data_IF_663545467907
#
_entry.id   IF_663545467907
#
_cell.length_a   1.000
_cell.length_b   1.000
_cell.length_c   1.000
_cell.angle_alpha   90.00
_cell.angle_beta   90.00
_cell.angle_gamma   90.00
#
_symmetry.space_group_name_H-M   'P 1'
#
loop_
_entity.id
_entity.type
_entity.pdbx_description
1 polymer ?
#
# COMPACT_ATOMS: atom_id res chain seq x y z
N UNK A 1 -18.41 -2.31 -5.78
CA UNK A 1 -17.24 -2.78 -4.97
C UNK A 1 -15.82 -2.81 -5.38
N UNK A 2 -15.24 -1.61 -5.53
CA UNK A 2 -13.69 -1.37 -6.05
C UNK A 2 -13.24 -1.12 -4.64
N UNK A 3 -12.04 -1.95 -4.04
CA UNK A 3 -10.79 -1.40 -3.20
C UNK A 3 -11.15 -2.05 -1.94
N UNK A 4 -10.20 -3.42 -2.19
CA UNK A 4 -9.37 -3.64 -1.28
C UNK A 4 -8.52 -5.05 -1.31
N UNK A 5 -7.47 -4.94 -2.55
CA UNK A 5 -7.08 -5.18 -3.03
C UNK A 5 -5.40 -4.78 -3.45
N UNK A 6 -4.87 -3.59 -2.81
CA UNK A 6 -3.82 -2.92 -2.53
C UNK A 6 -2.94 -2.42 -1.50
N UNK A 7 -3.20 -3.72 -0.20
CA UNK A 7 -2.23 -3.39 1.12
C UNK A 7 -1.77 -4.79 1.44
N UNK A 8 -1.05 -5.15 0.93
CA UNK A 8 0.18 -6.60 0.79
C UNK A 8 1.29 -5.61 0.85
N UNK A 9 1.66 -4.54 1.12
CA UNK A 9 3.22 -4.66 1.45
C UNK A 9 3.32 -5.17 2.36
N UNK A 10 4.30 -5.96 2.49
CA UNK A 10 4.84 -6.75 3.85
C UNK A 10 5.05 -6.19 4.89
N UNK A 11 4.02 -5.98 5.95
CA UNK A 11 4.49 -5.11 7.01
C UNK A 11 5.64 -5.45 7.68
N UNK A 12 6.50 -4.82 7.87
CA UNK A 12 7.76 -4.87 8.47
C UNK A 12 7.80 -5.94 9.50
N UNK A 13 8.53 -6.99 9.90
CA UNK A 13 8.57 -8.13 10.59
C UNK A 13 9.38 -7.42 12.30
N UNK A 14 8.86 -5.94 12.68
CA UNK A 14 9.58 -5.34 13.66
C UNK A 14 9.63 -5.84 14.71
N UNK A 15 9.52 -6.58 15.34
CA UNK A 15 8.81 -7.68 16.72
C UNK A 15 10.42 -8.58 16.28
N UNK A 16 10.09 -9.18 14.97
CA UNK A 16 11.29 -10.39 15.03
C UNK A 16 12.37 -9.70 15.11
N UNK A 17 12.64 -8.71 13.91
CA UNK A 17 13.82 -8.03 13.67
C UNK A 17 14.45 -7.58 15.51
N UNK A 18 13.28 -7.12 16.20
CA UNK A 18 14.04 -6.81 17.69
C UNK A 18 14.01 -7.52 18.46
N UNK A 19 13.36 -9.04 18.26
CA UNK A 19 13.95 -9.93 18.84
C UNK A 19 15.01 -10.61 18.95
N UNK A 20 15.43 -10.48 17.62
CA UNK A 20 17.25 -10.96 17.21
C UNK A 20 18.39 -9.91 17.64
N UNK A 21 17.75 -8.89 17.03
CA UNK A 21 18.44 -7.15 17.85
C UNK A 21 18.62 -8.02 18.75
N UNK A 22 17.91 -7.75 20.24
CA UNK A 22 17.81 -8.00 21.33
C UNK A 22 18.71 -9.28 21.68
N UNK A 23 18.94 -10.28 21.29
CA UNK A 23 19.88 -11.50 21.30
C UNK A 23 21.42 -11.01 20.78
N UNK A 24 21.26 -9.78 19.88
CA UNK A 24 23.07 -10.04 19.09
C UNK A 24 23.45 -8.83 20.34
N UNK A 25 22.73 -7.65 20.71
CA UNK A 25 22.93 -6.87 21.56
C UNK A 25 23.84 -7.53 22.92
N UNK A 26 23.61 -8.93 23.45
CA UNK A 26 23.72 -9.59 24.30
C UNK A 26 24.12 -11.42 24.12
N UNK A 27 24.64 -11.04 23.00
CA UNK A 27 25.50 -12.24 22.49
C UNK A 27 26.45 -12.70 23.16
N UNK A 28 27.34 -11.89 23.72
CA UNK A 28 28.61 -11.95 25.11
C UNK A 28 27.79 -12.44 25.57
N UNK A 29 26.18 -13.32 26.32
CA UNK A 29 26.02 -13.83 27.86
C UNK A 29 25.31 -14.89 26.79
N UNK A 30 25.02 -15.21 25.50
CA UNK A 30 24.27 -16.30 25.32
C UNK A 30 24.70 -17.72 25.67
N UNK A 31 25.35 -17.95 26.53
CA UNK A 31 25.28 -19.36 27.23
C UNK A 31 25.16 -18.89 28.79
N UNK A 32 24.35 -17.46 29.19
CA UNK A 32 23.96 -17.50 30.19
C UNK A 32 22.70 -16.66 30.49
N UNK A 33 22.16 -16.21 29.38
CA UNK A 33 20.43 -15.79 29.29
C UNK A 33 19.74 -17.02 28.33
N UNK A 34 18.72 -16.96 28.71
CA UNK A 34 17.66 -17.37 28.04
C UNK A 34 16.90 -16.48 27.49
N UNK A 35 16.46 -16.43 25.59
CA UNK A 35 15.31 -15.67 25.41
C UNK A 35 14.17 -16.22 25.18
N UNK A 36 13.17 -15.79 25.39
CA UNK A 36 11.93 -16.48 24.70
C UNK A 36 10.86 -15.46 23.77
N UNK A 37 10.67 -15.67 22.70
CA UNK A 37 10.00 -14.84 21.70
C UNK A 37 8.33 -15.28 22.10
N UNK A 38 7.34 -14.06 21.85
CA UNK A 38 6.31 -14.14 22.05
C UNK A 38 5.98 -15.31 23.29
N UNK A 39 6.45 -14.96 24.37
CA UNK A 39 6.16 -15.47 25.33
C UNK A 39 4.68 -15.51 26.11
N UNK A 40 3.83 -16.94 25.77
CA UNK A 40 2.26 -16.75 26.17
C UNK A 40 1.99 -16.80 27.53
N UNK A 41 1.04 -16.06 27.86
CA UNK A 41 0.72 -15.95 29.29
C UNK A 41 -0.61 -16.75 29.76
N UNK A 42 -0.60 -18.06 29.93
CA UNK A 42 -1.67 -18.62 30.12
C UNK A 42 -2.23 -19.10 29.16
N UNK A 43 -3.90 -19.09 29.43
CA UNK A 43 -4.95 -19.68 28.25
C UNK A 43 -5.38 -18.78 27.38
N UNK A 44 -4.93 -17.75 27.65
CA UNK A 44 -5.73 -16.54 26.89
C UNK A 44 -4.75 -15.93 25.93
N UNK A 45 -4.61 -15.22 24.74
CA UNK A 45 -3.33 -14.70 24.08
C UNK A 45 -2.92 -13.36 24.96
N UNK A 46 -2.58 -13.49 25.85
CA UNK A 46 -1.61 -12.63 26.65
C UNK A 46 -0.02 -12.92 26.36
N UNK A 47 0.59 -12.12 25.61
CA UNK A 47 2.08 -12.25 24.95
C UNK A 47 2.94 -11.09 25.87
N UNK A 48 4.03 -11.22 25.81
CA UNK A 48 5.31 -10.59 26.69
C UNK A 48 5.87 -10.43 25.15
N UNK A 49 6.87 -9.64 24.79
CA UNK A 49 7.14 -9.54 23.18
C UNK A 49 8.38 -10.25 23.43
N UNK A 50 9.33 -10.14 24.14
CA UNK A 50 10.39 -10.78 24.81
C UNK A 50 10.64 -11.26 26.44
N UNK A 51 10.92 -12.47 26.78
CA UNK A 51 11.37 -12.72 28.33
C UNK A 51 12.94 -13.01 28.05
N UNK A 52 13.45 -12.36 29.40
CA UNK A 52 15.17 -12.59 29.25
C UNK A 52 15.09 -13.53 30.87
N UNK A 53 15.51 -14.58 30.83
CA UNK A 53 15.66 -15.37 32.20
C UNK A 53 17.63 -15.58 32.05
N UNK A 54 17.63 -15.32 33.57
CA UNK A 54 19.38 -15.30 33.76
C UNK A 54 19.13 -16.92 33.99
N UNK A 55 20.50 -17.89 33.54
CA UNK A 55 20.21 -18.89 34.17
C UNK A 55 20.62 -19.10 35.51
N UNK A 56 21.68 -17.98 35.77
CA UNK A 56 22.17 -17.98 37.31
C UNK A 56 22.30 -16.56 37.52
N UNK A 57 21.21 -16.31 38.99
CA UNK A 57 20.99 -15.16 39.49
C UNK A 57 22.53 -14.31 39.70
N UNK A 58 23.48 -14.79 40.13
CA UNK A 58 24.36 -14.42 40.50
C UNK A 58 25.29 -13.30 39.01
N UNK A 59 24.82 -13.69 37.88
CA UNK A 59 25.68 -13.56 36.56
C UNK A 59 25.55 -11.56 36.34
N UNK A 60 26.33 -11.13 36.63
CA UNK A 60 26.39 -9.58 36.47
C UNK A 60 26.53 -9.53 35.00
N UNK A 61 25.19 -8.40 34.37
CA UNK A 61 25.61 -8.53 33.05
C UNK A 61 25.47 -6.51 32.82
N UNK A 62 26.98 -5.99 32.05
CA UNK A 62 28.10 -4.92 32.10
C UNK A 62 27.32 -4.26 31.01
N UNK A 63 26.57 -4.87 30.33
CA UNK A 63 26.18 -4.47 28.99
C UNK A 63 25.04 -3.35 29.71
N UNK A 64 25.05 -1.79 28.88
CA UNK A 64 24.15 -0.92 29.32
C UNK A 64 22.83 -1.32 29.39
N UNK A 65 22.05 -1.53 28.73
CA UNK A 65 20.76 -1.73 28.60
C UNK A 65 20.09 -3.02 29.18
N UNK A 66 21.26 -3.76 29.68
CA UNK A 66 21.01 -4.75 30.21
C UNK A 66 21.76 -4.67 32.43
N UNK A 67 21.84 -3.82 32.61
CA UNK A 67 22.23 -3.65 34.03
C UNK A 67 21.53 -3.60 34.61
N UNK A 68 20.23 -3.40 34.26
CA UNK A 68 18.66 -3.43 35.63
C UNK A 68 18.75 -4.45 35.72
N UNK A 69 18.97 -5.65 34.99
CA UNK A 69 18.55 -7.05 34.88
C UNK A 69 18.37 -7.88 36.33
N UNK A 70 17.49 -8.32 36.26
CA UNK A 70 17.26 -9.58 37.57
C UNK A 70 16.80 -10.84 36.83
N UNK A 71 16.53 -11.96 37.44
CA UNK A 71 16.20 -13.35 37.13
C UNK A 71 15.50 -12.97 36.12
N UNK A 72 14.29 -12.38 36.12
CA UNK A 72 13.41 -12.33 35.17
C UNK A 72 13.08 -11.24 34.41
N UNK A 73 13.58 -10.77 33.38
CA UNK A 73 13.10 -9.81 32.29
C UNK A 73 12.26 -9.35 31.31
N UNK A 74 10.77 -8.85 31.51
CA UNK A 74 9.91 -8.32 30.51
C UNK A 74 10.47 -7.18 29.54
N UNK A 75 10.43 -7.44 28.51
CA UNK A 75 10.62 -6.44 27.78
C UNK A 75 9.62 -6.40 26.21
N UNK A 76 9.07 -4.96 26.43
CA UNK A 76 8.39 -4.64 25.51
C UNK A 76 8.90 -3.65 24.74
N UNK A 77 8.86 -3.68 23.05
CA UNK A 77 8.95 -3.03 21.94
C UNK A 77 7.91 -2.30 20.99
N UNK A 78 8.07 -1.23 20.98
CA UNK A 78 7.05 -0.46 20.38
C UNK A 78 8.47 0.16 19.14
N UNK A 79 7.64 -0.24 17.71
CA UNK A 79 8.17 -0.21 16.19
C UNK A 79 8.26 1.78 16.41
N UNK A 80 9.14 2.43 15.47
CA UNK A 80 9.02 3.47 14.66
C UNK A 80 7.92 4.05 14.75
N UNK A 81 6.87 3.23 13.91
CA UNK A 81 5.54 4.13 13.52
C UNK A 81 4.66 4.09 14.79
N UNK A 82 5.25 3.29 16.41
CA UNK A 82 4.34 3.88 17.64
C UNK A 82 4.44 4.00 18.83
N UNK A 83 4.03 4.66 19.51
CA UNK A 83 3.89 4.95 20.67
C UNK A 83 3.85 4.24 21.53
N UNK A 84 4.71 4.65 22.92
CA UNK A 84 4.11 3.83 23.92
C UNK A 84 3.39 4.52 24.95
N UNK A 85 2.28 3.89 25.06
CA UNK A 85 1.21 5.07 26.00
C UNK A 85 0.45 4.23 27.50
N UNK A 86 0.49 5.11 27.96
CA UNK A 86 -0.41 4.90 29.42
C UNK A 86 -1.00 3.35 29.38
N UNK A 87 -1.88 3.06 28.69
CA UNK A 87 -2.20 2.03 28.90
C UNK A 87 -1.30 1.06 28.22
N UNK A 88 -0.25 0.72 27.39
CA UNK A 88 0.77 0.20 27.00
C UNK A 88 1.11 -0.30 28.50
N UNK A 89 1.73 0.54 29.43
CA UNK A 89 2.16 0.69 30.68
C UNK A 89 1.89 -0.22 31.58
N UNK A 90 0.07 -0.25 31.86
CA UNK A 90 -0.34 -0.99 32.86
C UNK A 90 -1.00 -2.51 32.00
N UNK A 91 -0.65 -2.69 31.07
CA UNK A 91 -1.20 -4.02 30.07
C UNK A 91 0.72 -4.75 30.35
N UNK A 92 1.37 -4.21 30.21
CA UNK A 92 2.37 -5.05 30.58
C UNK A 92 3.40 -5.16 31.82
N UNK A 93 2.64 -4.11 32.76
CA UNK A 93 3.05 -4.50 34.28
C UNK A 93 1.46 -5.31 35.11
N UNK A 94 0.74 -5.42 33.96
CA UNK A 94 -0.32 -6.61 34.37
C UNK A 94 0.04 -8.23 33.94
N UNK A 95 0.87 -7.76 32.39
CA UNK A 95 1.71 -9.06 32.44
C UNK A 95 3.19 -9.78 33.60
N UNK A 96 3.80 -8.32 33.34
CA UNK A 96 4.71 -8.81 34.81
C UNK A 96 4.35 -9.42 36.01
N UNK A 97 2.81 -9.37 36.53
CA UNK A 97 2.10 -9.53 37.62
C UNK A 97 1.68 -11.10 37.29
N UNK A 98 0.92 -11.04 36.54
CA UNK A 98 0.30 -12.05 36.12
C UNK A 98 1.61 -13.29 35.61
N UNK A 99 2.85 -12.99 35.25
CA UNK A 99 3.95 -14.04 35.36
C UNK A 99 4.73 -14.22 36.55
N UNK A 100 4.47 -13.77 37.48
CA UNK A 100 4.64 -14.01 38.91
C UNK A 100 3.83 -14.69 39.95
N UNK A 101 2.86 -14.69 39.53
CA UNK A 101 1.45 -15.22 39.73
C UNK A 101 1.27 -16.73 39.13
N UNK A 102 1.70 -17.22 37.95
CA UNK A 102 1.56 -17.75 37.05
C UNK A 102 2.12 -19.22 37.31
N UNK A 103 2.38 -19.15 38.86
CA UNK A 103 3.18 -20.60 39.39
C UNK A 103 3.10 -21.84 40.03
N UNK A 104 3.22 -22.86 40.10
CA UNK A 104 3.06 -23.89 41.06
C UNK A 104 3.06 -24.35 42.08
N UNK A 105 4.31 -23.10 42.43
CA UNK A 105 4.31 -23.25 44.34
C UNK A 105 4.31 -21.75 44.95
N UNK A 106 3.38 -21.30 45.00
CA UNK A 106 3.75 -19.65 46.27
C UNK A 106 4.97 -19.32 46.75
N UNK A 107 4.40 -18.36 45.66
CA UNK A 107 6.04 -17.28 45.76
C UNK A 107 7.26 -17.99 45.22
N UNK A 108 7.14 -18.74 44.07
CA UNK A 108 8.40 -19.12 43.26
C UNK A 108 9.13 -18.38 42.91
N UNK A 109 8.44 -17.05 42.32
CA UNK A 109 9.02 -16.11 41.21
C UNK A 109 9.30 -15.08 42.44
N UNK A 110 10.03 -14.34 42.63
CA UNK A 110 9.93 -13.20 43.50
C UNK A 110 9.80 -11.49 43.00
N UNK A 111 9.18 -10.75 43.77
CA UNK A 111 9.22 -9.25 43.23
C UNK A 111 10.28 -8.79 43.23
N UNK A 112 11.17 -9.12 43.47
CA UNK A 112 12.62 -8.55 43.65
C UNK A 112 13.68 -9.51 43.20
N UNK A 113 12.46 -10.53 42.11
CA UNK A 113 13.56 -10.91 40.70
C UNK A 113 13.00 -10.76 39.56
N UNK A 114 12.25 -9.39 39.25
CA UNK A 114 11.46 -8.76 37.62
C UNK A 114 12.19 -7.54 37.58
N UNK A 115 12.07 -7.47 36.62
CA UNK A 115 12.12 -6.45 35.93
C UNK A 115 11.38 -6.11 34.40
N UNK A 116 10.88 -5.02 34.33
CA UNK A 116 10.55 -4.50 33.16
C UNK A 116 11.11 -3.91 32.36
N UNK A 117 11.23 -3.78 30.98
CA UNK A 117 12.21 -2.62 30.17
C UNK A 117 11.16 -2.53 28.93
N UNK A 118 10.93 -1.29 28.47
CA UNK A 118 10.02 -0.48 27.45
C UNK A 118 11.34 0.09 26.78
N UNK A 119 11.04 -0.64 25.12
CA UNK A 119 11.72 -0.03 24.12
C UNK A 119 11.30 0.83 23.47
N UNK A 120 11.11 1.70 23.23
CA UNK A 120 10.45 2.75 22.05
C UNK A 120 11.47 3.93 21.26
N UNK A 121 10.46 4.55 19.94
CA UNK A 121 11.68 5.12 19.60
C UNK A 121 11.07 7.01 19.84
N UNK A 122 10.06 6.68 20.38
CA UNK A 122 9.65 8.12 20.74
C UNK A 122 9.57 8.38 22.87
N UNK A 123 10.45 9.42 22.90
CA UNK A 123 10.25 9.39 24.56
C UNK A 123 8.92 9.85 24.80
N UNK A 124 8.55 8.62 26.02
CA UNK A 124 6.84 8.78 26.27
C UNK A 124 6.34 10.08 27.04
N UNK A 125 6.74 11.07 26.72
CA UNK A 125 6.01 12.31 27.80
C UNK A 125 5.15 12.42 28.65
N UNK A 126 3.71 12.10 27.69
CA UNK A 126 2.59 11.61 28.46
C UNK A 126 2.40 10.65 29.35
N UNK A 127 3.33 9.28 28.97
CA UNK A 127 3.02 8.26 30.42
C UNK A 127 3.92 8.72 31.30
N UNK A 128 5.04 9.40 31.12
CA UNK A 128 6.21 10.16 32.15
C UNK A 128 5.04 10.57 33.12
N UNK A 129 4.82 11.49 32.45
CA UNK A 129 3.60 12.72 33.61
C UNK A 129 2.61 12.02 34.10
N UNK A 130 2.20 11.37 33.24
CA UNK A 130 0.92 10.60 34.66
C UNK A 130 1.81 9.58 35.74
N UNK A 131 2.72 8.98 35.28
CA UNK A 131 3.12 8.54 36.50
C UNK A 131 4.05 9.32 37.32
N UNK A 132 4.51 10.24 37.22
CA UNK A 132 4.75 11.12 38.27
C UNK A 132 3.64 11.64 38.92
N UNK A 133 2.70 12.05 38.37
CA UNK A 133 1.55 12.72 39.00
C UNK A 133 0.56 11.62 39.63
N UNK A 134 0.59 10.51 39.68
CA UNK A 134 -0.09 9.45 39.67
C UNK A 134 0.27 8.45 40.87
N UNK A 135 1.54 8.59 40.73
CA UNK A 135 2.55 7.28 41.56
C UNK A 135 3.71 8.00 42.10
N UNK A 136 3.68 8.95 41.78
CA UNK A 136 4.97 9.90 42.38
C UNK A 136 6.53 8.96 41.89
N UNK A 137 6.50 8.18 40.47
CA UNK A 137 7.77 7.68 40.01
C UNK A 137 8.08 8.90 39.22
N UNK A 138 9.70 8.81 39.10
CA UNK A 138 10.91 9.37 38.55
C UNK A 138 11.48 9.04 37.68
N UNK A 139 11.25 9.50 36.16
CA UNK A 139 12.41 8.98 34.96
C UNK A 139 13.59 10.00 35.37
N UNK A 140 14.72 8.38 35.76
CA UNK A 140 15.63 9.51 35.71
C UNK A 140 17.25 9.10 34.58
N UNK A 141 17.57 10.06 33.93
CA UNK A 141 18.54 9.47 32.98
C UNK A 141 20.05 8.41 33.31
N UNK A 142 20.19 7.24 33.50
CA UNK A 142 21.46 6.54 33.58
C UNK A 142 22.12 7.07 31.92
N UNK A 143 22.04 6.75 31.15
CA UNK A 143 22.69 6.80 30.03
C UNK A 143 22.17 7.81 28.74
N UNK A 144 23.12 8.09 27.82
CA UNK A 144 22.44 8.02 26.42
C UNK A 144 21.20 7.29 26.07
N UNK A 145 19.98 7.53 25.80
CA UNK A 145 18.62 6.56 25.76
C UNK A 145 18.06 5.82 26.79
N UNK A 146 18.99 5.59 27.96
CA UNK A 146 18.27 5.02 29.19
C UNK A 146 18.21 6.05 30.08
N UNK A 147 16.85 5.85 30.46
CA UNK A 147 16.10 6.15 31.75
C UNK A 147 15.25 5.50 32.59
N UNK A 148 16.07 5.14 34.43
CA UNK A 148 14.94 4.51 35.22
C UNK A 148 13.47 5.16 35.76
N UNK A 149 12.65 4.27 35.91
CA UNK A 149 11.91 4.79 36.28
C UNK A 149 11.70 4.47 37.98
N UNK A 150 12.12 5.18 38.50
CA UNK A 150 11.92 4.80 39.98
C UNK A 150 11.09 5.42 40.67
N UNK A 151 10.43 4.54 41.85
CA UNK A 151 9.35 4.75 42.54
C UNK A 151 8.61 3.20 42.89
N UNK A 152 8.59 2.15 41.80
CA UNK A 152 8.22 1.09 42.00
C UNK A 152 9.05 -0.05 42.79
N UNK A 153 8.52 -1.24 43.28
CA UNK A 153 9.17 -2.57 43.82
C UNK A 153 10.05 -3.25 42.73
N UNK A 154 9.27 -3.57 41.53
CA UNK A 154 9.81 -3.81 40.51
C UNK A 154 10.40 -2.42 39.47
N UNK A 155 11.62 -2.65 39.50
CA UNK A 155 12.81 -1.79 38.51
C UNK A 155 12.19 -2.09 37.39
N UNK A 156 11.85 -0.39 36.71
CA UNK A 156 11.49 -0.49 35.09
C UNK A 156 12.28 0.81 34.41
N UNK A 157 12.68 0.10 33.38
CA UNK A 157 13.56 1.01 32.30
C UNK A 157 12.61 1.15 31.11
N UNK A 158 13.15 2.37 31.04
CA UNK A 158 12.62 3.05 29.24
C UNK A 158 14.22 2.82 28.84
N UNK A 159 14.14 2.54 27.41
CA UNK A 159 14.97 2.54 26.36
C UNK A 159 14.57 3.43 24.98
N UNK A 160 14.98 4.55 24.89
CA UNK A 160 14.62 5.31 24.05
C UNK A 160 15.92 5.58 22.66
N UNK A 161 15.61 4.35 21.58
CA UNK A 161 16.68 3.89 20.86
C UNK A 161 17.14 4.79 20.03
N UNK A 162 16.45 6.50 19.44
CA UNK A 162 17.25 6.97 18.79
C UNK A 162 18.29 7.93 20.08
N UNK A 163 18.65 7.96 21.09
CA UNK A 163 18.98 8.54 21.69
C UNK A 163 20.11 7.92 22.02
N UNK A 164 20.42 6.26 21.86
CA UNK A 164 21.63 5.68 22.16
C UNK A 164 22.80 5.94 21.02
N UNK A 165 23.60 5.06 21.63
CA UNK A 165 24.75 5.53 20.64
C UNK A 165 25.02 4.25 19.59
N UNK A 166 26.08 4.42 19.03
CA UNK A 166 26.54 3.42 17.82
C UNK A 166 27.80 2.45 18.57
N UNK A 167 28.51 2.92 19.21
CA UNK A 167 29.53 2.45 20.09
C UNK A 167 28.92 1.29 20.99
N UNK A 168 28.05 1.46 21.60
CA UNK A 168 27.42 0.28 22.63
C UNK A 168 26.20 0.04 21.88
N UNK A 169 25.54 0.28 21.39
CA UNK A 169 24.06 -0.50 21.46
C UNK A 169 24.22 -0.09 19.37
N UNK A 170 24.86 -0.34 18.58
CA UNK A 170 24.41 -0.64 17.12
C UNK A 170 23.42 -1.23 16.81
N UNK A 171 23.06 -2.31 16.72
CA UNK A 171 22.02 -2.87 16.16
C UNK A 171 20.80 -2.66 16.60
N UNK A 172 20.73 -2.20 17.95
CA UNK A 172 19.30 -1.89 18.53
C UNK A 172 19.19 -0.08 18.07
N UNK A 173 20.09 0.70 18.14
CA UNK A 173 19.84 1.91 17.13
C UNK A 173 19.69 2.54 15.88
N UNK A 174 20.06 1.11 15.26
CA UNK A 174 20.18 1.19 13.87
C UNK A 174 18.30 0.09 13.85
N UNK A 175 17.36 -0.33 14.52
CA UNK A 175 16.42 -0.41 14.25
C UNK A 175 14.91 0.72 14.07
N UNK A 176 15.28 1.39 12.81
CA UNK A 176 15.18 2.51 12.97
C UNK A 176 14.75 2.78 11.58
N UNK A 177 13.77 3.43 10.95
CA UNK A 177 13.37 4.02 9.84
C UNK A 177 13.79 5.16 9.03
N UNK A 178 15.16 5.32 10.03
CA UNK A 178 15.71 6.77 9.76
C UNK A 178 17.43 7.05 10.20
N UNK A 179 17.70 6.14 9.93
CA UNK A 179 19.22 6.41 9.81
C UNK A 179 20.14 7.34 9.67
N UNK A 180 20.83 7.62 10.36
CA UNK A 180 20.73 9.50 9.63
C UNK A 180 22.54 9.46 9.54
N UNK A 181 23.06 8.57 9.73
CA UNK A 181 24.82 8.94 9.42
C UNK A 181 24.89 7.60 8.26
N UNK A 182 25.96 7.95 7.16
CA UNK A 182 26.82 7.10 5.84
C UNK A 182 27.50 6.59 7.25
N UNK A 183 27.86 7.11 8.34
CA UNK A 183 29.30 6.15 9.44
C UNK A 183 28.52 4.67 9.82
N UNK A 184 27.40 5.49 10.25
CA UNK A 184 26.32 3.96 11.08
C UNK A 184 25.89 2.96 9.94
N UNK A 185 25.84 2.99 8.63
CA UNK A 185 25.37 2.61 7.82
C UNK A 185 26.77 1.48 7.54
N UNK A 186 27.88 2.07 7.33
CA UNK A 186 29.22 1.43 7.12
C UNK A 186 29.75 0.61 8.27
N UNK A 187 29.70 0.71 9.37
CA UNK A 187 29.60 0.20 10.62
C UNK A 187 28.81 -0.95 10.52
N UNK A 188 27.60 -0.94 10.36
CA UNK A 188 26.39 -2.40 10.07
C UNK A 188 27.00 -2.99 8.83
N UNK A 189 27.44 -2.10 7.64
CA UNK A 189 27.69 -2.98 7.45
C UNK A 189 29.18 -4.23 7.21
N UNK A 190 30.19 -3.37 7.81
CA UNK A 190 31.17 -4.42 8.50
C UNK A 190 30.86 -5.40 9.16
N UNK A 191 30.40 -5.15 10.50
CA UNK A 191 29.43 -5.75 11.48
C UNK A 191 29.08 -7.13 10.59
N UNK A 192 28.24 -6.94 10.05
CA UNK A 192 27.29 -7.53 9.24
C UNK A 192 28.14 -8.98 8.24
N UNK A 193 29.52 -8.26 7.59
CA UNK A 193 29.93 -9.01 6.58
C UNK A 193 31.02 -10.10 7.31
N UNK A 194 30.97 -9.43 8.97
CA UNK A 194 31.93 -10.98 9.68
C UNK A 194 30.91 -11.50 10.22
N UNK A 195 29.73 -11.64 10.41
CA UNK A 195 28.36 -12.41 10.53
C UNK A 195 27.64 -12.90 9.83
N UNK A 196 27.71 -13.08 8.65
CA UNK A 196 27.11 -12.89 7.34
C UNK A 196 26.04 -14.39 7.46
N UNK A 197 26.76 -15.32 8.56
CA UNK A 197 26.27 -16.69 7.98
C UNK A 197 25.29 -16.86 9.36
N UNK A 198 25.09 -15.63 10.15
CA UNK A 198 24.33 -16.00 11.24
C UNK A 198 22.72 -15.46 10.84
N UNK A 199 21.99 -16.49 10.90
CA UNK A 199 20.85 -15.86 10.71
C UNK A 199 19.44 -14.69 11.43
N UNK A 200 20.70 -14.82 13.03
CA UNK A 200 20.31 -13.42 13.43
C UNK A 200 20.56 -12.01 12.99
N UNK A 201 21.86 -12.11 12.65
CA UNK A 201 22.31 -10.81 11.99
C UNK A 201 21.32 -10.78 10.60
N UNK A 202 21.48 -11.76 9.64
CA UNK A 202 20.65 -11.31 8.55
C UNK A 202 18.98 -10.82 8.73
N UNK A 203 18.40 -11.87 9.73
CA UNK A 203 16.80 -10.81 9.97
C UNK A 203 16.83 -9.87 10.31
N UNK A 204 17.72 -9.37 11.10
CA UNK A 204 18.05 -7.55 11.62
C UNK A 204 18.59 -6.64 10.75
N UNK A 205 19.32 -7.00 9.57
CA UNK A 205 20.16 -6.77 8.70
C UNK A 205 18.91 -6.34 7.39
N UNK A 206 18.14 -7.04 7.16
CA UNK A 206 16.78 -6.96 6.07
C UNK A 206 16.23 -6.33 6.52
N UNK A 207 15.90 -6.15 7.83
CA UNK A 207 14.32 -5.22 8.69
C UNK A 207 15.20 -3.82 8.33
N UNK A 208 16.61 -3.81 8.78
CA UNK A 208 17.28 -2.04 8.78
C UNK A 208 17.34 -1.62 7.48
N UNK A 209 17.88 -2.73 5.97
CA UNK A 209 18.10 -2.49 5.05
C UNK A 209 16.51 -1.59 4.33
N UNK A 210 15.48 -2.66 4.88
CA UNK A 210 14.13 -2.48 3.89
C UNK A 210 13.89 -1.30 4.49
N UNK A 211 14.15 -0.69 5.81
CA UNK A 211 13.36 0.40 6.16
C UNK A 211 13.70 1.71 5.65
N UNK A 212 15.65 1.44 5.19
CA UNK A 212 16.62 2.92 4.98
C UNK A 212 16.86 2.33 3.47
N UNK A 213 16.41 1.72 2.46
CA UNK A 213 16.71 1.85 1.26
C UNK A 213 17.49 3.07 0.65
N UNK A 214 16.82 3.77 0.78
CA UNK A 214 17.62 5.04 0.35
C UNK A 214 18.99 5.95 0.32
N UNK A 215 18.67 5.38 1.79
CA UNK A 215 20.13 5.24 2.54
C UNK A 215 21.32 4.51 2.03
N UNK A 216 21.35 3.37 2.63
CA UNK A 216 22.19 2.40 2.00
C UNK A 216 22.36 2.68 0.63
N UNK A 217 21.69 2.77 -0.41
CA UNK A 217 21.83 3.18 -1.71
C UNK A 217 23.08 4.57 -2.15
N UNK A 218 22.92 5.30 -1.26
CA UNK A 218 23.67 6.51 -1.63
C UNK A 218 25.16 5.93 -1.02
N UNK A 219 25.45 4.96 -0.12
CA UNK A 219 26.65 4.67 0.08
C UNK A 219 27.75 3.62 -0.68
N UNK A 220 28.79 4.30 -1.10
CA UNK A 220 29.25 3.50 -2.45
C UNK A 220 29.90 2.22 -1.83
N UNK A 221 29.74 1.69 -0.81
CA UNK A 221 29.74 0.32 0.08
C UNK A 221 28.82 -0.58 -0.01
N UNK A 222 28.03 -0.91 -1.50
CA UNK A 222 27.31 -2.43 -1.30
C UNK A 222 28.57 -3.77 -1.29
N UNK A 223 28.76 -4.03 -0.09
CA UNK A 223 29.62 -5.68 -0.03
C UNK A 223 28.55 -6.76 -0.67
N UNK A 224 29.59 -7.71 -0.91
CA UNK A 224 29.28 -9.01 -1.79
C UNK A 224 28.42 -9.60 -0.93
N UNK A 225 28.25 -9.19 0.87
CA UNK A 225 27.27 -10.21 1.20
C UNK A 225 25.72 -9.08 1.45
N UNK A 226 26.38 -8.32 1.34
CA UNK A 226 24.69 -7.30 1.32
C UNK A 226 23.88 -7.06 -0.37
N UNK A 227 24.46 -7.62 -0.97
CA UNK A 227 24.03 -7.92 -2.42
C UNK A 227 23.48 -9.12 -2.58
N UNK A 228 24.35 -10.23 -2.48
CA UNK A 228 23.62 -11.72 -1.98
C UNK A 228 22.55 -11.57 -1.28
N UNK A 229 22.12 -11.09 -0.33
CA UNK A 229 21.37 -10.89 0.57
C UNK A 229 20.26 -10.31 -0.19
N UNK A 230 20.48 -9.59 -1.12
CA UNK A 230 19.41 -8.68 -1.80
C UNK A 230 19.17 -9.36 -3.10
N UNK A 231 20.17 -10.05 -3.29
CA UNK A 231 19.76 -10.85 -4.96
C UNK A 231 18.41 -10.82 -5.25
N UNK A 232 17.77 -12.14 -4.23
CA UNK A 232 16.24 -12.51 -4.71
C UNK A 232 15.31 -11.47 -4.57
N UNK A 233 15.49 -10.24 -3.87
CA UNK A 233 14.32 -9.42 -3.64
C UNK A 233 14.81 -8.62 -5.28
N UNK A 234 15.85 -8.06 -5.34
CA UNK A 234 16.08 -7.18 -6.45
C UNK A 234 15.80 -7.77 -7.76
N UNK A 235 15.90 -8.94 -7.61
CA UNK A 235 15.19 -9.95 -9.46
C UNK A 235 13.61 -9.84 -8.99
N UNK A 236 13.38 -10.07 -7.79
CA UNK A 236 11.75 -10.10 -7.73
C UNK A 236 11.15 -8.77 -8.43
N UNK A 237 12.12 -7.77 -7.83
CA UNK A 237 11.96 -6.11 -8.14
C UNK A 237 12.26 -5.62 -9.34
N UNK A 238 12.88 -6.63 -9.82
CA UNK A 238 13.24 -6.16 -11.04
C UNK A 238 11.64 -7.03 -12.19
N UNK A 239 11.43 -7.56 -11.91
CA UNK A 239 10.69 -8.45 -12.63
C UNK A 239 9.18 -7.69 -12.37
N UNK A 240 8.83 -7.67 -11.11
CA UNK A 240 8.03 -6.68 -10.57
C UNK A 240 7.90 -5.44 -11.91
N UNK A 241 8.90 -4.70 -11.70
CA UNK A 241 8.80 -3.20 -12.27
C UNK A 241 9.00 -3.88 -14.12
N UNK A 242 9.05 -5.00 -14.37
CA UNK A 242 9.29 -5.26 -15.82
C UNK A 242 7.70 -5.73 -15.93
N UNK A 243 7.09 -6.30 -15.25
CA UNK A 243 5.50 -6.81 -15.49
C UNK A 243 4.39 -5.05 -15.35
N UNK A 244 5.01 -4.57 -14.29
CA UNK A 244 4.89 -2.97 -14.39
C UNK A 244 4.38 -2.26 -15.70
N UNK A 245 5.75 -2.23 -15.94
CA UNK A 245 6.20 -1.62 -17.20
C UNK A 245 5.51 -2.36 -18.69
N UNK A 246 4.93 -3.91 -18.85
CA UNK A 246 4.79 -4.38 -19.40
C UNK A 246 3.35 -4.04 -20.00
N UNK A 247 2.65 -4.42 -18.11
CA UNK A 247 0.88 -3.33 -18.73
C UNK A 247 0.98 -2.44 -18.86
N UNK A 248 1.89 -1.58 -18.23
CA UNK A 248 1.52 0.01 -19.01
C UNK A 248 1.38 0.16 -20.41
N UNK A 249 2.41 -0.65 -21.18
CA UNK A 249 2.90 -0.68 -22.37
C UNK A 249 1.35 -1.52 -23.26
N UNK A 250 1.13 -2.47 -22.22
CA UNK A 250 0.00 -2.57 -23.13
C UNK A 250 -1.38 -1.82 -22.58
N UNK A 251 -1.83 -1.48 -21.85
CA UNK A 251 -2.80 -0.27 -21.90
C UNK A 251 -2.53 0.69 -22.86
N UNK A 252 -1.69 1.25 -22.92
CA UNK A 252 -1.72 2.29 -24.19
C UNK A 252 -1.65 1.66 -25.61
N UNK A 253 -0.74 0.62 -26.06
CA UNK A 253 -1.25 0.14 -26.65
C UNK A 253 -2.45 -0.65 -27.28
N UNK A 254 -3.70 -0.69 -26.10
CA UNK A 254 -5.43 -1.14 -26.04
C UNK A 254 -5.66 -0.05 -26.64
N UNK A 255 -5.63 1.03 -25.85
CA UNK A 255 -5.99 2.20 -26.39
C UNK A 255 -5.98 3.08 -27.27
N UNK A 256 -4.74 2.61 -27.95
CA UNK A 256 -4.10 3.30 -29.55
C UNK A 256 -5.09 2.51 -30.29
N UNK A 257 -4.87 1.44 -30.42
CA UNK A 257 -6.12 0.51 -31.06
C UNK A 257 -7.30 0.86 -31.11
N UNK A 258 -7.54 0.78 -29.92
CA UNK A 258 -9.29 1.39 -29.45
C UNK A 258 -9.41 2.62 -30.50
N UNK A 259 -8.89 3.33 -30.44
CA UNK A 259 -8.97 4.77 -31.12
C UNK A 259 -8.49 4.70 -32.86
N UNK A 260 -8.03 3.90 -32.90
CA UNK A 260 -7.80 3.43 -34.38
C UNK A 260 -8.95 2.89 -35.06
N UNK A 261 -9.23 1.90 -34.08
CA UNK A 261 -11.31 1.38 -34.53
C UNK A 261 -11.69 1.75 -34.78
N UNK A 262 -12.03 2.97 -33.44
CA UNK A 262 -13.11 3.85 -33.73
C UNK A 262 -13.46 4.81 -35.10
N UNK A 263 -11.57 5.39 -34.85
CA UNK A 263 -11.77 5.92 -36.24
C UNK A 263 -11.67 5.46 -37.69
N UNK A 264 -11.35 4.51 -38.09
CA UNK A 264 -12.24 3.44 -38.88
C UNK A 264 -13.43 3.27 -38.92
N UNK A 265 -13.83 2.72 -37.95
CA UNK A 265 -15.76 2.66 -37.63
C UNK A 265 -16.61 4.15 -38.64
N UNK A 266 -15.82 5.05 -37.49
CA UNK A 266 -16.44 6.71 -37.77
C UNK A 266 -16.40 7.08 -39.35
N UNK A 267 -15.29 6.66 -40.28
CA UNK A 267 -15.17 7.01 -41.46
C UNK A 267 -16.03 6.60 -42.17
N UNK A 268 -16.07 5.02 -41.91
CA UNK A 268 -16.64 4.14 -42.57
C UNK A 268 -18.19 4.24 -42.67
N UNK A 269 -19.26 4.62 -41.15
CA UNK A 269 -20.08 4.75 -41.39
C UNK A 269 -20.51 6.37 -41.76
N UNK A 270 -19.76 7.26 -41.87
CA UNK A 270 -19.67 8.79 -42.98
C UNK A 270 -19.74 8.21 -44.59
N UNK A 271 -19.26 7.34 -44.71
CA UNK A 271 -19.42 6.76 -46.03
C UNK A 271 -20.89 6.23 -46.60
N UNK A 272 -20.76 5.47 -45.75
CA UNK A 272 -22.61 4.65 -45.65
C UNK A 272 -23.48 5.73 -45.83
N UNK A 273 -23.37 6.77 -44.68
CA UNK A 273 -24.42 7.63 -44.86
C UNK A 273 -24.45 8.46 -46.22
N UNK A 274 -23.70 8.80 -46.83
CA UNK A 274 -23.30 9.62 -47.85
C UNK A 274 -23.73 8.89 -48.98
N UNK A 275 -23.52 7.30 -49.06
CA UNK A 275 -24.09 6.92 -50.20
C UNK A 275 -25.71 6.52 -50.12
N UNK A 276 -26.20 6.58 -49.15
CA UNK A 276 -27.16 6.22 -48.86
C UNK A 276 -28.09 7.54 -49.09
N UNK A 277 -27.84 8.70 -48.20
CA UNK A 277 -28.18 10.18 -48.89
C UNK A 277 -28.07 10.68 -50.14
N UNK A 278 -27.03 10.05 -51.06
CA UNK A 278 -26.69 10.46 -52.58
C UNK A 278 -27.92 9.18 -53.04
N UNK A 279 -28.33 8.02 -52.45
CA UNK A 279 -29.60 7.39 -53.48
C UNK A 279 -30.78 7.97 -53.41
N UNK A 280 -31.00 8.51 -52.13
CA UNK A 280 -31.81 9.25 -51.41
C UNK A 280 -32.44 10.58 -52.92
N UNK A 281 -31.46 11.13 -52.82
CA UNK A 281 -31.14 12.56 -53.47
C UNK A 281 -31.26 12.34 -54.93
N UNK A 282 -30.98 11.18 -55.64
CA UNK A 282 -31.04 10.53 -57.03
C UNK A 282 -32.76 10.20 -57.08
N UNK A 283 -33.02 9.18 -56.35
CA UNK A 283 -34.35 8.77 -56.28
C UNK A 283 -35.43 10.15 -55.95
N UNK A 284 -35.39 10.80 -54.97
CA UNK A 284 -35.80 12.44 -55.14
C UNK A 284 -35.78 13.02 -56.75
N UNK A 285 -34.90 13.26 -57.30
CA UNK A 285 -34.62 14.15 -58.73
C UNK A 285 -35.28 13.38 -60.00
N UNK A 286 -35.70 12.16 -59.75
CA UNK A 286 -36.19 11.56 -60.67
C UNK A 286 -37.67 11.16 -60.63
N UNK A 287 -38.11 11.32 -59.30
CA UNK A 287 -39.63 11.47 -59.05
C UNK A 287 -40.09 12.67 -59.44
N UNK A 288 -39.17 14.07 -59.09
CA UNK A 288 -39.81 15.12 -59.41
C UNK A 288 -39.59 15.37 -60.72
N UNK A 289 -38.28 14.59 -61.76
CA UNK A 289 -38.15 14.97 -63.06
C UNK A 289 -39.67 14.45 -63.97
N UNK A 290 -40.14 12.85 -63.25
CA UNK A 290 -41.31 12.06 -63.70
C UNK A 290 -43.03 13.25 -64.11
N UNK A 291 -42.36 13.88 -62.09
CA UNK A 291 -44.23 14.05 -62.04
C UNK A 291 -44.08 15.61 -62.88
N UNK A 292 -42.86 16.28 -62.69
CA UNK A 292 -42.71 17.67 -63.74
C UNK A 292 -43.33 17.51 -65.48
N UNK A 293 -43.07 16.40 -65.86
CA UNK A 293 -43.22 16.03 -67.01
C UNK A 293 -44.47 15.41 -67.21
N UNK A 294 -44.96 14.53 -66.69
CA UNK A 294 -46.36 14.33 -66.51
C UNK A 294 -47.34 15.49 -66.35
N UNK A 295 -47.27 16.18 -65.10
CA UNK A 295 -47.96 17.59 -65.20
C UNK A 295 -47.95 18.26 -66.56
N UNK A 296 -46.36 18.66 -67.13
CA UNK A 296 -46.52 19.56 -68.44
C UNK A 296 -47.24 18.59 -69.41
N UNK A 297 -47.51 17.16 -69.82
CA UNK A 297 -48.13 16.27 -70.29
C UNK A 297 -49.38 16.72 -69.88
N UNK A 298 -50.24 16.61 -68.72
CA UNK A 298 -51.72 16.98 -68.24
C UNK A 298 -51.66 18.05 -68.83
N UNK A 299 -51.07 19.32 -68.57
CA UNK A 299 -51.33 20.90 -69.21
C UNK A 299 -51.49 20.80 -70.24
N UNK A 300 -50.81 19.92 -71.06
CA UNK A 300 -51.19 20.65 -72.75
C UNK A 300 -52.33 19.61 -73.23
N UNK A 301 -52.85 18.42 -72.47
CA UNK A 301 -54.20 17.94 -72.49
C UNK A 301 -55.73 18.49 -72.59
N UNK A 302 -55.22 19.46 -71.14
CA UNK A 302 -56.29 20.04 -70.63
C UNK A 302 -56.69 21.02 -71.86
N UNK A 303 -55.41 22.00 -72.17
CA UNK A 303 -55.80 23.11 -73.37
C UNK A 303 -56.38 22.62 -74.17
N UNK A 304 -55.83 21.69 -74.77
CA UNK A 304 -56.81 20.60 -76.34
C UNK A 304 -58.66 20.49 -75.68
N UNK A 305 -58.85 20.50 -74.74
CA UNK A 305 -60.35 20.23 -74.22
C UNK A 305 -60.48 18.81 -73.84
N UNK A 306 -59.43 17.93 -73.21
CA UNK A 306 -59.78 16.79 -73.20
C UNK A 306 -60.36 16.38 -71.67
N UNK A 307 -61.45 15.86 -71.97
CA UNK A 307 -62.34 15.09 -70.58
C UNK A 307 -61.12 14.34 -69.61
N UNK A 308 -61.16 14.31 -68.17
CA UNK A 308 -60.36 13.84 -67.12
C UNK A 308 -59.65 12.29 -67.65
N UNK A 309 -60.93 11.57 -67.95
CA UNK A 309 -61.18 9.80 -68.04
C UNK A 309 -60.02 10.06 -69.61
N UNK A 310 -60.38 10.84 -70.13
CA UNK A 310 -59.45 10.57 -71.36
C UNK A 310 -58.24 10.76 -71.65
N UNK A 311 -57.88 11.50 -70.55
CA UNK A 311 -56.58 12.09 -69.91
C UNK A 311 -55.51 11.45 -69.51
N UNK A 312 -56.49 10.18 -68.16
CA UNK A 312 -55.76 9.13 -67.94
C UNK A 312 -55.58 7.88 -68.85
N UNK A 313 -56.48 7.65 -69.55
CA UNK A 313 -56.52 6.42 -70.75
C UNK A 313 -55.40 7.02 -71.56
N UNK A 314 -55.02 7.87 -72.18
CA UNK A 314 -53.88 8.18 -72.93
C UNK A 314 -52.52 8.88 -72.56
N UNK A 315 -52.41 9.38 -71.04
CA UNK A 315 -51.44 8.36 -70.33
C UNK A 315 -51.13 7.23 -69.67
N UNK A 316 -51.67 6.97 -69.71
CA UNK A 316 -51.40 5.45 -69.25
C UNK A 316 -51.02 5.30 -67.55
N UNK A 317 -51.62 6.13 -66.85
CA UNK A 317 -51.12 6.43 -65.62
C UNK A 317 -52.65 6.10 -64.93
N UNK A 318 -52.71 5.48 -63.71
CA UNK A 318 -53.87 5.55 -62.41
C UNK A 318 -54.55 6.62 -62.22
N UNK A 319 -55.92 7.16 -62.10
CA UNK A 319 -56.63 8.58 -61.25
C UNK A 319 -56.08 9.26 -60.33
N UNK A 320 -54.99 8.21 -59.43
CA UNK A 320 -54.64 8.28 -58.26
C UNK A 320 -53.52 9.19 -58.65
N UNK A 321 -52.71 9.23 -59.56
CA UNK A 321 -51.33 10.20 -60.10
C UNK A 321 -52.05 10.96 -60.54
N UNK A 322 -52.97 11.23 -61.53
CA UNK A 322 -53.42 12.37 -62.49
C UNK A 322 -54.39 13.08 -61.65
N UNK A 323 -55.06 12.78 -60.96
CA UNK A 323 -55.88 13.64 -60.25
C UNK A 323 -55.38 14.99 -59.28
N UNK A 324 -54.50 14.52 -58.64
CA UNK A 324 -53.49 15.83 -58.41
C UNK A 324 -53.12 16.79 -58.91
N UNK A 325 -52.41 15.78 -60.45
CA UNK A 325 -51.86 17.23 -61.04
C UNK A 325 -52.82 17.67 -62.23
N UNK A 326 -54.25 17.01 -62.24
CA UNK A 326 -54.98 17.61 -63.23
C UNK A 326 -55.74 18.63 -62.11
N UNK A 327 -56.10 18.85 -61.34
CA UNK A 327 -56.67 19.51 -60.28
C UNK A 327 -55.59 21.22 -59.83
N UNK A 328 -54.27 20.69 -59.98
CA UNK A 328 -53.33 21.49 -59.83
C UNK A 328 -53.25 22.37 -61.27
N UNK A 329 -53.62 21.99 -61.76
CA UNK A 329 -53.31 22.77 -63.23
C UNK A 329 -54.85 23.62 -63.52
N UNK A 330 -55.48 22.86 -63.42
CA UNK A 330 -56.75 23.83 -63.09
C UNK A 330 -57.01 25.17 -62.45
N UNK A 331 -56.50 24.58 -61.17
CA UNK A 331 -56.72 25.69 -60.51
C UNK A 331 -55.49 26.90 -60.86
N UNK A 332 -54.61 26.19 -61.28
CA UNK A 332 -53.83 27.84 -62.10
C UNK A 332 -54.49 28.44 -63.20
N UNK A 333 -55.02 27.14 -64.31
CA UNK A 333 -56.24 27.93 -65.16
C UNK A 333 -57.09 28.97 -64.96
N UNK A 334 -57.72 29.14 -63.19
CA UNK A 334 -59.03 29.54 -62.92
C UNK A 334 -58.17 30.76 -62.26
N UNK A 335 -56.89 31.22 -61.91
CA UNK A 335 -56.31 32.57 -61.25
C UNK A 335 -56.39 33.19 -62.64
N UNK A 336 -55.49 32.67 -63.64
CA UNK A 336 -55.47 33.57 -65.00
C UNK A 336 -56.02 33.83 -65.74
N UNK A 337 -57.98 33.71 -65.58
CA UNK A 337 -59.41 34.36 -66.28
C UNK A 337 -60.01 34.94 -65.19
#
# INVERSE_FOLDING_TARGET
>A
MKGTKEKNEKLLQWHQAFYAGIQIEFQSYAGKLVFENEHMLGTKPMQIDVLVVKKEPQTKIEKNIGRIFRMHNIIEYKSPDDYLSTNDFYKVYGYCCFYKSDTVIEDQIKSDELTITFVCYHYPCTLIRHLEELRGYQAVRQEDGIYYIIGDIIPIQLIVVPELTDEKNLWLHSLTNKIRTSESVRQLVNEYEEHKQSRLYESVMQIIVQSNKTRFQEVDSMCQALYDLFKDQLEQMVDQKADERAKQIAEERAKQIAEERAKQIAEERVKQIVEERTVEMVAEAFSDGETATLLHQVKKKIQKGKSFALIVDELEETEEVILPLYERVNAQFAMQG
#
